data_IF_212849747842
#
_entry.id   IF_212849747842
#
_cell.length_a   1.000
_cell.length_b   1.000
_cell.length_c   1.000
_cell.angle_alpha   90.00
_cell.angle_beta   90.00
_cell.angle_gamma   90.00
#
_symmetry.space_group_name_H-M   'P 1'
#
loop_
_entity.id
_entity.type
_entity.pdbx_description
1 polymer ?
#
# COMPACT_ATOMS: atom_id res chain seq x y z
N UNK A 1 18.51 -18.27 39.40
CA UNK A 1 18.15 -19.39 39.74
C UNK A 1 19.60 -20.03 39.59
N UNK A 2 20.55 -20.22 40.40
CA UNK A 2 21.58 -21.02 40.63
C UNK A 2 21.04 -22.28 40.71
N UNK A 3 21.80 -23.22 40.11
CA UNK A 3 21.65 -24.71 40.26
C UNK A 3 23.19 -24.95 40.18
N UNK A 4 23.28 -25.09 41.85
CA UNK A 4 24.63 -25.79 42.56
C UNK A 4 23.83 -26.74 43.43
N UNK A 5 23.55 -28.00 42.83
CA UNK A 5 23.38 -29.26 44.08
C UNK A 5 24.54 -29.79 44.03
N UNK A 6 25.18 -30.31 45.16
CA UNK A 6 25.90 -30.80 45.70
C UNK A 6 25.21 -32.27 46.43
N UNK A 7 25.94 -32.79 45.25
CA UNK A 7 25.40 -34.40 45.25
C UNK A 7 25.94 -35.17 46.69
N UNK A 8 25.08 -35.41 47.47
CA UNK A 8 25.84 -36.41 48.76
C UNK A 8 26.63 -37.28 48.40
N UNK A 9 27.66 -37.41 49.34
CA UNK A 9 28.55 -38.29 49.62
C UNK A 9 28.55 -39.86 49.87
N UNK A 10 28.56 -40.76 48.39
CA UNK A 10 28.11 -41.97 48.93
C UNK A 10 29.78 -42.68 49.49
N UNK A 11 29.64 -43.53 49.89
CA UNK A 11 30.33 -44.73 50.64
C UNK A 11 31.32 -45.09 49.36
N UNK A 12 32.95 -45.25 49.56
CA UNK A 12 33.46 -45.64 48.61
C UNK A 12 34.07 -47.65 49.02
N UNK A 13 33.19 -47.81 48.15
CA UNK A 13 33.75 -49.40 48.35
C UNK A 13 35.29 -49.64 48.34
N UNK A 14 35.94 -49.70 49.49
CA UNK A 14 37.49 -49.79 49.26
C UNK A 14 37.95 -50.93 48.45
N UNK A 15 38.62 -50.59 47.45
CA UNK A 15 39.28 -51.63 46.81
C UNK A 15 39.19 -51.95 44.79
N UNK A 16 38.48 -50.99 44.21
CA UNK A 16 38.50 -50.61 42.79
C UNK A 16 39.57 -50.32 42.22
N UNK A 17 40.47 -50.38 40.67
CA UNK A 17 41.59 -49.31 40.38
C UNK A 17 40.78 -48.23 40.13
N UNK A 18 41.32 -46.72 40.67
CA UNK A 18 40.78 -45.73 40.44
C UNK A 18 40.93 -45.36 38.84
N UNK A 19 41.67 -45.79 38.26
CA UNK A 19 41.26 -46.17 36.72
C UNK A 19 40.11 -46.81 36.13
N UNK A 20 39.52 -47.33 36.22
CA UNK A 20 38.18 -48.27 36.54
C UNK A 20 36.76 -46.68 36.52
N UNK A 21 36.99 -46.41 37.68
CA UNK A 21 36.57 -45.46 38.25
C UNK A 21 36.38 -44.13 37.75
N UNK A 22 37.11 -43.67 37.36
CA UNK A 22 37.32 -42.38 35.98
C UNK A 22 37.19 -43.01 34.30
N UNK A 23 37.42 -44.04 34.28
CA UNK A 23 36.60 -44.59 32.98
C UNK A 23 35.08 -44.84 32.42
N UNK A 24 34.47 -44.98 34.05
CA UNK A 24 32.99 -45.24 34.18
C UNK A 24 32.38 -43.67 34.31
N UNK A 25 33.28 -42.88 34.49
CA UNK A 25 32.44 -41.62 34.71
C UNK A 25 33.15 -41.10 33.34
N UNK A 26 34.28 -41.36 32.51
CA UNK A 26 33.91 -40.57 31.36
C UNK A 26 33.10 -41.60 30.06
N UNK A 27 32.27 -42.82 30.48
CA UNK A 27 31.57 -43.57 29.87
C UNK A 27 30.14 -42.88 29.71
N UNK A 28 29.52 -42.59 31.51
CA UNK A 28 28.72 -42.14 31.61
C UNK A 28 28.16 -41.06 31.29
N UNK A 29 29.60 -39.84 31.06
CA UNK A 29 29.27 -38.17 30.38
C UNK A 29 29.03 -38.48 28.78
N UNK A 30 29.15 -39.50 28.18
CA UNK A 30 29.00 -40.06 26.99
C UNK A 30 27.45 -39.83 26.32
N UNK A 31 26.75 -39.67 26.77
CA UNK A 31 25.26 -39.57 26.07
C UNK A 31 25.00 -38.62 25.11
N UNK A 32 25.99 -37.80 24.78
CA UNK A 32 26.00 -36.82 22.92
C UNK A 32 27.38 -36.49 23.30
N UNK A 33 28.17 -37.20 22.24
CA UNK A 33 29.46 -36.76 21.55
C UNK A 33 29.21 -35.55 21.12
N UNK A 34 30.74 -35.02 21.49
CA UNK A 34 30.57 -33.13 20.90
C UNK A 34 30.23 -33.15 18.96
N UNK A 35 30.31 -34.33 18.40
CA UNK A 35 29.71 -34.35 17.10
C UNK A 35 28.37 -34.06 16.65
N UNK A 36 27.38 -35.22 18.49
CA UNK A 36 26.26 -35.35 18.17
C UNK A 36 26.02 -33.93 18.60
N UNK A 37 27.07 -33.09 19.47
CA UNK A 37 26.20 -31.82 19.81
C UNK A 37 26.02 -30.67 18.72
N UNK A 38 27.14 -30.94 17.97
CA UNK A 38 27.34 -30.16 16.85
C UNK A 38 26.44 -30.39 15.71
N UNK A 39 26.03 -30.89 15.72
CA UNK A 39 25.02 -31.86 14.61
C UNK A 39 23.61 -31.32 15.61
N UNK A 40 23.09 -31.45 16.68
CA UNK A 40 21.92 -30.74 16.96
C UNK A 40 21.78 -28.98 16.62
N UNK A 41 22.82 -28.89 17.51
CA UNK A 41 23.27 -27.20 17.35
C UNK A 41 22.80 -26.74 16.17
N UNK A 42 23.65 -26.87 14.84
CA UNK A 42 23.68 -26.80 13.40
C UNK A 42 22.23 -27.42 12.87
N UNK A 43 21.77 -28.00 13.16
CA UNK A 43 20.30 -28.08 12.67
C UNK A 43 19.05 -27.47 13.11
N UNK A 44 19.23 -27.57 14.61
CA UNK A 44 18.07 -26.31 14.96
C UNK A 44 18.52 -25.23 14.72
N UNK A 45 19.60 -24.85 14.53
CA UNK A 45 19.86 -23.35 14.22
C UNK A 45 19.83 -22.75 13.23
N UNK A 46 20.17 -23.64 11.98
CA UNK A 46 19.95 -23.76 10.37
C UNK A 46 18.35 -23.84 10.05
N UNK A 47 17.65 -25.00 10.91
CA UNK A 47 16.43 -24.74 10.97
C UNK A 47 15.21 -23.37 11.37
N UNK A 48 15.85 -23.41 12.38
CA UNK A 48 15.32 -21.82 12.93
C UNK A 48 15.71 -20.58 11.52
N UNK A 49 17.20 -20.83 11.42
CA UNK A 49 17.49 -19.59 9.83
C UNK A 49 16.51 -19.42 8.99
N UNK A 50 16.08 -21.02 7.65
CA UNK A 50 15.59 -21.27 7.07
C UNK A 50 13.80 -20.61 7.44
N UNK A 51 13.81 -21.23 8.27
CA UNK A 51 12.33 -20.67 9.04
C UNK A 51 11.93 -19.38 8.90
N UNK A 52 12.87 -18.61 9.84
CA UNK A 52 13.13 -16.91 9.74
C UNK A 52 13.31 -16.36 8.18
N UNK A 53 14.08 -16.84 7.55
CA UNK A 53 13.94 -16.28 6.03
C UNK A 53 12.68 -16.85 5.01
N UNK A 54 11.82 -18.04 5.78
CA UNK A 54 10.81 -18.26 4.69
C UNK A 54 9.41 -17.06 5.03
N UNK A 55 9.93 -17.00 6.57
CA UNK A 55 8.53 -15.99 7.17
C UNK A 55 8.71 -14.58 6.75
N UNK A 56 10.16 -14.12 6.82
CA UNK A 56 10.63 -12.90 5.99
C UNK A 56 10.46 -12.77 4.91
N UNK A 57 10.54 -13.89 4.16
CA UNK A 57 9.95 -13.52 2.57
C UNK A 57 8.59 -13.59 2.58
N UNK A 58 7.98 -14.55 2.67
CA UNK A 58 6.29 -14.01 3.03
C UNK A 58 5.71 -12.76 3.20
N UNK A 59 6.19 -12.19 4.11
CA UNK A 59 6.14 -10.51 5.17
C UNK A 59 6.25 -9.88 3.74
N UNK A 60 7.62 -10.07 3.11
CA UNK A 60 7.90 -8.95 2.60
C UNK A 60 7.29 -8.98 0.93
N UNK A 61 6.21 -10.11 0.53
CA UNK A 61 5.50 -10.39 -0.40
C UNK A 61 3.94 -9.48 0.19
N UNK A 62 3.84 -9.68 1.18
CA UNK A 62 2.82 -9.01 1.88
C UNK A 62 2.82 -7.29 2.02
N UNK A 63 3.87 -6.73 2.22
CA UNK A 63 3.97 -5.27 2.41
C UNK A 63 4.82 -4.65 1.58
N UNK A 64 5.69 -5.75 0.30
CA UNK A 64 5.97 -4.93 -0.75
C UNK A 64 4.82 -4.91 -1.43
N UNK A 65 4.61 -3.72 -1.98
CA UNK A 65 4.21 -3.18 -3.22
C UNK A 65 3.84 -4.58 -4.39
N UNK A 66 2.45 -4.51 -3.90
CA UNK A 66 2.31 -6.04 -4.83
C UNK A 66 2.40 -6.32 -6.33
N UNK A 67 3.32 -6.92 -6.60
CA UNK A 67 3.66 -7.33 -7.79
C UNK A 67 4.36 -6.41 -8.57
N UNK A 68 5.84 -5.72 -8.20
CA UNK A 68 6.85 -4.90 -9.13
C UNK A 68 6.17 -3.73 -9.78
N UNK A 69 5.67 -2.72 -8.71
CA UNK A 69 5.74 -1.85 -9.19
C UNK A 69 3.87 -1.34 -10.07
N UNK A 70 3.14 -2.09 -10.02
CA UNK A 70 2.24 -2.06 -10.56
C UNK A 70 1.33 -1.60 -9.78
N UNK A 71 0.75 -0.62 -11.01
CA UNK A 71 -0.61 0.49 -10.73
C UNK A 71 -1.81 -0.66 -10.02
N UNK A 72 -2.02 -0.20 -9.06
CA UNK A 72 -3.41 -1.19 -8.75
C UNK A 72 -4.81 -0.64 -9.68
N UNK A 73 -5.55 -1.58 -10.36
CA UNK A 73 -6.54 -1.77 -11.13
C UNK A 73 -7.79 -0.72 -10.42
N UNK A 74 -8.02 0.39 -11.10
CA UNK A 74 -8.95 0.89 -11.32
C UNK A 74 -10.52 -0.14 -10.29
N UNK A 75 -11.10 0.58 -9.39
CA UNK A 75 -11.94 -0.43 -9.18
C UNK A 75 -13.52 0.56 -8.71
N UNK A 76 -14.76 -0.10 -9.14
CA UNK A 76 -15.12 0.81 -8.44
C UNK A 76 -16.09 0.37 -7.33
N UNK A 77 -16.13 1.21 -7.01
CA UNK A 77 -16.60 1.05 -4.64
C UNK A 77 -18.14 1.15 -4.78
N UNK A 78 -18.79 2.15 -5.69
CA UNK A 78 -20.02 2.36 -5.26
C UNK A 78 -21.17 2.93 -6.74
N UNK A 79 -22.21 2.70 -6.79
CA UNK A 79 -22.87 3.65 -7.85
C UNK A 79 -23.32 4.95 -7.51
N UNK A 80 -23.06 5.25 -6.74
CA UNK A 80 -23.25 6.28 -5.59
C UNK A 80 -22.86 6.74 -4.29
N UNK A 81 -22.26 7.55 -3.52
CA UNK A 81 -22.35 7.73 -2.22
C UNK A 81 -22.52 9.54 -1.65
N UNK A 82 -23.69 9.42 -0.86
CA UNK A 82 -24.47 10.82 -0.78
C UNK A 82 -24.00 10.95 0.64
N UNK A 83 -24.05 12.69 0.80
CA UNK A 83 -23.13 13.19 1.80
C UNK A 83 -23.99 13.07 3.07
N UNK A 84 -22.71 12.59 4.18
CA UNK A 84 -22.44 11.63 5.35
C UNK A 84 -23.03 10.32 5.51
N UNK A 85 -22.90 9.62 4.18
CA UNK A 85 -22.52 7.75 3.98
C UNK A 85 -21.02 7.44 3.60
N UNK A 86 -20.95 6.54 4.25
CA UNK A 86 -19.46 5.73 4.17
C UNK A 86 -19.58 4.64 3.65
N UNK A 87 -18.54 3.77 2.87
CA UNK A 87 -18.45 2.57 2.23
C UNK A 87 -17.09 1.68 2.81
N UNK A 88 -17.27 0.72 3.16
CA UNK A 88 -16.11 -0.29 3.50
C UNK A 88 -16.07 -1.16 2.55
N UNK A 89 -14.52 -1.52 2.00
CA UNK A 89 -14.38 -2.03 0.77
C UNK A 89 -13.06 -2.70 0.56
N UNK A 90 -12.43 -3.36 0.08
CA UNK A 90 -11.29 -3.90 -0.32
C UNK A 90 -10.27 -3.49 -1.77
N UNK A 91 -9.38 -2.70 -1.35
CA UNK A 91 -8.09 -2.17 -2.23
C UNK A 91 -7.13 -1.71 -1.64
N UNK A 92 -5.37 -2.28 -2.77
CA UNK A 92 -5.74 -2.37 -3.52
C UNK A 92 -5.81 -3.87 -3.74
N UNK A 93 -5.33 -4.66 -3.18
CA UNK A 93 -5.93 -6.03 -3.17
C UNK A 93 -6.67 -6.40 -2.12
N UNK A 94 -7.50 -8.32 -1.95
CA UNK A 94 -8.79 -8.54 -1.50
C UNK A 94 -8.49 -8.70 0.19
N UNK A 95 -6.58 -8.51 0.31
CA UNK A 95 -6.69 -8.51 1.74
C UNK A 95 -7.02 -7.43 2.67
N UNK A 96 -6.82 -6.00 1.29
CA UNK A 96 -6.71 -4.44 1.65
C UNK A 96 -8.26 -3.83 2.51
N UNK A 97 -7.87 -3.84 3.54
CA UNK A 97 -9.35 -2.88 4.24
C UNK A 97 -9.30 -1.77 3.94
N UNK A 98 -10.35 -1.13 3.47
CA UNK A 98 -10.37 0.17 2.64
C UNK A 98 -11.66 0.43 3.23
N UNK A 99 -11.93 2.08 3.57
CA UNK A 99 -13.16 3.23 3.94
C UNK A 99 -13.28 3.90 2.79
N UNK A 100 -14.64 4.93 2.28
CA UNK A 100 -14.43 5.79 1.55
C UNK A 100 -15.93 6.23 2.35
N UNK A 101 -15.74 7.98 2.11
CA UNK A 101 -16.75 8.64 3.28
C UNK A 101 -16.87 9.98 2.35
N UNK A 102 -17.75 9.83 2.06
CA UNK A 102 -18.35 11.66 1.53
C UNK A 102 -19.07 12.39 2.85
N UNK A 103 -18.59 13.26 3.39
CA UNK A 103 -18.87 14.11 4.06
C UNK A 103 -19.99 14.83 4.06
N UNK A 104 -20.19 15.88 5.18
CA UNK A 104 -21.75 16.39 4.98
C UNK A 104 -21.40 17.37 3.82
N UNK A 105 -20.95 18.16 3.43
CA UNK A 105 -20.10 19.36 2.57
C UNK A 105 -20.19 18.37 1.24
N UNK A 106 -20.11 17.36 0.92
CA UNK A 106 -20.26 16.74 -0.09
C UNK A 106 -18.66 16.03 -0.50
N UNK A 107 -17.67 16.42 0.29
CA UNK A 107 -16.03 16.00 -0.08
C UNK A 107 -16.09 14.62 0.39
N UNK A 108 -15.57 14.11 -1.03
CA UNK A 108 -15.38 12.31 -1.16
C UNK A 108 -13.87 12.38 -0.67
N UNK A 109 -13.41 11.37 0.31
CA UNK A 109 -12.13 10.94 0.92
C UNK A 109 -12.29 9.22 1.15
N UNK A 110 -10.74 8.57 1.06
CA UNK A 110 -10.96 7.41 0.76
C UNK A 110 -9.45 7.19 2.08
N UNK A 111 -9.16 6.30 2.86
CA UNK A 111 -8.21 6.04 3.56
C UNK A 111 -8.33 4.33 3.61
N UNK A 112 -6.90 4.13 4.03
CA UNK A 112 -6.71 2.35 4.52
C UNK A 112 -7.36 2.56 5.95
N UNK A 113 -8.68 1.34 5.97
CA UNK A 113 -9.19 1.00 7.09
C UNK A 113 -8.61 0.17 8.02
N UNK A 114 -7.13 0.54 8.29
CA UNK A 114 -6.18 -0.34 8.79
C UNK A 114 -5.52 1.03 10.00
N UNK A 115 -5.46 0.49 11.17
CA UNK A 115 -5.20 1.59 12.22
C UNK A 115 -3.45 1.56 12.27
N UNK A 116 -3.14 2.47 11.60
CA UNK A 116 -0.98 2.77 11.93
C UNK A 116 -0.72 2.13 13.33
N UNK A 117 -1.39 1.59 14.53
CA UNK A 117 -0.76 1.04 15.66
C UNK A 117 -0.46 -0.36 15.65
N UNK A 118 -1.73 -0.62 15.31
CA UNK A 118 -1.73 -2.23 15.22
C UNK A 118 -2.73 -3.18 14.61
N UNK A 119 -3.14 -2.80 13.47
CA UNK A 119 -3.78 -2.87 12.41
C UNK A 119 -5.41 -3.34 12.75
N UNK A 120 -5.40 -3.02 14.00
CA UNK A 120 -7.18 -3.25 14.23
C UNK A 120 -7.81 -2.18 12.83
N UNK A 121 -9.26 -2.70 12.46
CA UNK A 121 -10.03 -2.17 11.22
C UNK A 121 -10.47 -0.64 12.76
N UNK A 122 -10.42 0.36 11.34
CA UNK A 122 -10.88 2.00 11.57
C UNK A 122 -12.47 2.10 11.13
N UNK A 123 -12.98 2.80 11.97
CA UNK A 123 -14.75 2.93 11.71
C UNK A 123 -14.74 4.10 11.43
N UNK A 124 -15.55 4.50 10.35
CA UNK A 124 -16.14 5.84 10.35
C UNK A 124 -17.03 6.10 11.54
N UNK A 125 -17.33 7.41 12.07
CA UNK A 125 -18.06 8.32 12.88
C UNK A 125 -18.52 9.00 13.09
N UNK A 126 -19.73 9.04 12.49
CA UNK A 126 -20.36 10.24 11.48
C UNK A 126 -20.86 11.29 13.11
N UNK A 127 -20.93 10.59 13.77
CA UNK A 127 -21.76 11.28 15.15
C UNK A 127 -20.72 12.24 16.15
N UNK A 128 -19.44 11.82 15.86
CA UNK A 128 -18.25 12.20 16.99
C UNK A 128 -17.25 13.38 15.94
N UNK A 129 -17.16 14.34 16.38
CA UNK A 129 -16.46 15.48 15.97
C UNK A 129 -17.21 16.49 15.14
N UNK A 130 -17.04 17.51 14.36
CA UNK A 130 -17.80 18.57 13.25
C UNK A 130 -18.06 17.81 12.19
N UNK A 131 -16.84 17.30 11.69
CA UNK A 131 -17.28 16.68 10.32
C UNK A 131 -17.33 14.93 9.74
N UNK A 132 -17.14 14.15 11.46
CA UNK A 132 -16.95 12.76 11.87
C UNK A 132 -15.51 12.90 11.80
N UNK A 133 -15.14 11.48 12.54
CA UNK A 133 -14.14 10.99 12.75
C UNK A 133 -14.03 9.94 12.30
N UNK A 134 -12.60 8.94 12.10
CA UNK A 134 -12.00 7.66 12.01
C UNK A 134 -12.01 7.45 13.23
N UNK A 135 -11.93 6.07 14.01
CA UNK A 135 -12.20 5.76 14.73
C UNK A 135 -11.05 4.38 15.22
N UNK A 136 -10.60 4.19 15.76
CA UNK A 136 -10.01 2.97 16.30
C UNK A 136 -10.64 2.29 17.77
N UNK A 137 -11.12 1.26 18.05
CA UNK A 137 -11.68 1.15 19.11
C UNK A 137 -10.61 0.30 20.49
N UNK A 138 -9.52 -0.12 19.45
CA UNK A 138 -8.68 -0.90 20.29
C UNK A 138 -7.73 -0.46 21.13
N UNK A 139 -7.56 0.95 21.11
CA UNK A 139 -6.80 1.56 22.11
C UNK A 139 -6.93 3.00 21.92
N UNK A 140 -8.19 3.44 21.43
CA UNK A 140 -8.83 4.98 21.28
C UNK A 140 -7.84 5.42 20.04
N UNK A 141 -7.23 5.25 19.10
CA UNK A 141 -7.00 5.25 18.09
C UNK A 141 -7.57 6.57 17.38
N UNK A 142 -7.59 7.77 17.16
CA UNK A 142 -8.66 8.93 16.54
C UNK A 142 -7.78 9.65 15.70
N UNK A 143 -8.46 9.63 14.35
CA UNK A 143 -7.97 10.07 12.68
C UNK A 143 -8.68 11.37 12.32
N UNK A 144 -8.64 12.15 11.74
CA UNK A 144 -9.54 13.90 11.22
C UNK A 144 -10.15 12.82 10.17
N UNK A 145 -11.40 13.06 10.16
CA UNK A 145 -12.09 12.70 8.70
C UNK A 145 -11.86 13.03 7.69
N UNK A 146 -11.57 14.30 7.31
CA UNK A 146 -10.57 15.14 6.14
C UNK A 146 -9.38 15.17 5.73
N UNK A 147 -8.44 14.56 6.47
CA UNK A 147 -7.41 14.58 6.08
C UNK A 147 -6.65 13.69 6.21
N UNK A 148 -6.81 12.24 7.42
CA UNK A 148 -6.60 10.93 7.66
C UNK A 148 -5.58 11.24 8.81
N UNK A 149 -5.31 12.44 9.13
CA UNK A 149 -4.44 12.49 10.15
C UNK A 149 -4.31 12.15 11.73
N UNK A 150 -3.59 11.82 12.22
CA UNK A 150 -3.97 11.67 13.91
C UNK A 150 -4.03 13.05 14.35
N UNK A 151 -5.52 12.26 15.37
CA UNK A 151 -5.97 14.06 16.11
C UNK A 151 -5.96 13.48 17.53
N UNK A 152 -5.62 12.04 18.03
CA UNK A 152 -5.66 11.47 18.84
C UNK A 152 -5.13 10.33 19.43
N UNK A 153 -4.98 9.49 20.39
CA UNK A 153 -4.43 8.04 20.63
C UNK A 153 -3.23 7.78 20.97
N UNK A 154 -2.74 6.37 20.24
CA UNK A 154 -1.44 5.97 20.50
C UNK A 154 -0.67 6.39 18.83
N UNK A 155 -1.22 5.89 17.61
CA UNK A 155 -1.59 6.05 16.46
C UNK A 155 0.04 7.24 15.90
N UNK A 156 1.14 6.09 15.48
CA UNK A 156 2.42 7.37 15.47
C UNK A 156 2.08 8.01 14.41
N UNK A 157 1.16 7.90 12.76
CA UNK A 157 0.99 8.47 11.72
C UNK A 157 0.15 8.15 11.76
N UNK A 158 -0.74 9.08 10.43
CA UNK A 158 -2.07 9.04 9.38
C UNK A 158 -2.03 8.33 9.01
N UNK A 159 -3.36 7.91 8.42
CA UNK A 159 -3.80 7.03 7.65
C UNK A 159 -3.33 6.57 6.31
N UNK A 160 -2.95 5.92 5.55
CA UNK A 160 -2.88 6.03 4.48
C UNK A 160 -3.80 6.13 3.76
N UNK A 161 -3.70 7.06 2.84
CA UNK A 161 -4.95 7.40 1.84
C UNK A 161 -5.30 6.16 0.73
N UNK A 162 -6.58 6.32 0.12
CA UNK A 162 -7.16 5.50 -0.72
C UNK A 162 -7.75 6.75 -1.64
N UNK A 163 -7.16 7.22 -3.00
CA UNK A 163 -7.56 7.90 -3.88
C UNK A 163 -8.79 7.63 -4.44
N UNK A 164 -9.98 8.41 -4.27
CA UNK A 164 -11.35 8.22 -4.95
C UNK A 164 -11.84 9.32 -5.28
N UNK A 165 -12.45 8.93 -6.71
CA UNK A 165 -12.71 10.00 -7.80
C UNK A 165 -14.25 9.34 -7.56
N UNK A 166 -15.33 10.54 -8.42
CA UNK A 166 -16.57 10.24 -8.55
C UNK A 166 -16.49 10.83 -10.16
N UNK A 167 -17.28 10.06 -10.79
CA UNK A 167 -17.43 10.38 -11.90
C UNK A 167 -18.52 10.60 -12.29
N UNK A 168 -18.62 11.36 -13.62
CA UNK A 168 -20.29 12.02 -14.56
C UNK A 168 -21.28 11.18 -14.00
N UNK A 169 -21.22 9.73 -13.96
CA UNK A 169 -22.63 9.04 -14.20
C UNK A 169 -22.85 9.25 -12.01
N UNK A 170 -22.08 9.53 -11.12
CA UNK A 170 -22.10 9.37 -10.09
C UNK A 170 -21.50 8.64 -9.47
N UNK A 171 -21.15 7.12 -10.15
CA UNK A 171 -20.20 6.18 -9.41
C UNK A 171 -19.12 6.82 -9.18
N UNK A 172 -18.54 5.70 -8.15
CA UNK A 172 -17.42 6.00 -7.27
C UNK A 172 -16.68 4.89 -7.67
N UNK A 173 -15.01 4.95 -7.51
CA UNK A 173 -14.03 4.66 -7.88
C UNK A 173 -12.64 4.75 -7.12
N UNK A 174 -12.35 3.83 -6.76
CA UNK A 174 -10.58 3.75 -5.85
C UNK A 174 -9.78 3.71 -7.38
N UNK A 175 -8.70 4.33 -7.28
CA UNK A 175 -7.94 4.43 -8.40
C UNK A 175 -6.35 4.37 -7.96
N UNK A 176 -6.12 4.73 -6.50
CA UNK A 176 -4.65 5.06 -6.30
C UNK A 176 -4.70 4.84 -4.39
N UNK A 177 -3.21 4.58 -3.93
CA UNK A 177 -3.24 4.47 -2.82
C UNK A 177 -1.92 4.73 -2.45
N UNK A 178 -1.80 5.67 -1.62
CA UNK A 178 -0.26 6.37 -0.78
C UNK A 178 0.00 5.79 0.46
N UNK A 179 0.84 5.72 0.84
CA UNK A 179 1.85 5.36 2.27
C UNK A 179 1.40 6.38 3.90
N UNK A 180 1.13 6.56 4.26
CA UNK A 180 0.95 6.86 5.58
C UNK A 180 1.80 8.36 5.31
N UNK A 181 1.74 9.35 5.50
CA UNK A 181 2.23 10.61 5.89
C UNK A 181 2.81 11.13 3.97
N UNK A 182 2.19 10.77 3.15
CA UNK A 182 3.07 10.38 1.82
C UNK A 182 1.54 11.40 1.09
N UNK A 183 1.91 12.22 0.60
CA UNK A 183 1.06 13.38 0.06
C UNK A 183 -0.02 12.51 -1.69
N UNK A 184 -0.90 12.85 -1.86
CA UNK A 184 -1.14 12.01 -3.05
C UNK A 184 -1.01 12.40 -4.76
N UNK A 185 -0.17 13.42 -4.74
CA UNK A 185 1.00 13.60 -5.67
C UNK A 185 2.11 12.33 -5.51
N UNK A 186 2.97 12.58 -4.12
CA UNK A 186 3.84 11.77 -4.37
C UNK A 186 3.62 10.09 -4.13
N UNK A 187 2.72 9.82 -3.63
CA UNK A 187 2.13 8.29 -4.23
C UNK A 187 1.66 7.77 -5.12
N UNK A 188 1.25 9.08 -5.98
CA UNK A 188 0.24 9.07 -7.86
C UNK A 188 2.07 8.90 -8.21
N UNK A 189 3.64 9.61 -8.11
CA UNK A 189 4.53 9.75 -8.50
C UNK A 189 5.36 8.58 -8.43
N UNK A 190 5.68 8.01 -7.20
CA UNK A 190 6.18 6.94 -6.61
C UNK A 190 5.33 5.86 -7.31
N UNK A 191 4.15 5.49 -7.99
CA UNK A 191 3.37 4.47 -8.86
C UNK A 191 3.90 4.25 -9.62
N UNK A 192 3.52 5.65 -10.72
CA UNK A 192 3.92 6.06 -12.14
C UNK A 192 5.55 5.70 -12.06
N UNK A 193 6.16 5.87 -11.76
CA UNK A 193 7.87 6.19 -11.61
C UNK A 193 8.30 4.73 -11.63
N UNK A 194 7.10 3.60 -11.15
CA UNK A 194 7.64 2.19 -11.35
C UNK A 194 6.80 1.21 -12.81
N UNK A 195 5.73 1.70 -12.75
CA UNK A 195 4.74 1.77 -14.17
C UNK A 195 5.51 1.94 -15.48
N UNK A 196 5.21 3.20 -15.61
CA UNK A 196 5.57 3.75 -16.84
C UNK A 196 6.41 5.33 -16.57
N UNK A 197 7.74 4.97 -16.46
CA UNK A 197 8.56 6.32 -16.25
C UNK A 197 8.70 7.51 -16.86
N UNK A 198 8.20 7.06 -18.24
CA UNK A 198 8.05 8.02 -19.47
C UNK A 198 7.10 8.35 -19.60
N UNK A 199 5.88 8.28 -18.90
CA UNK A 199 4.66 9.22 -18.43
C UNK A 199 5.25 10.01 -16.78
N UNK A 200 5.90 9.17 -15.63
CA UNK A 200 5.84 9.91 -14.80
C UNK A 200 7.01 11.19 -15.08
N UNK A 201 8.14 11.33 -15.90
CA UNK A 201 8.80 12.41 -16.42
C UNK A 201 8.08 13.34 -17.33
N UNK A 202 6.67 12.98 -18.23
CA UNK A 202 5.78 14.05 -18.77
C UNK A 202 5.26 14.49 -17.79
N UNK A 203 4.76 14.01 -16.01
CA UNK A 203 3.72 14.22 -15.55
C UNK A 203 4.76 15.56 -14.60
N UNK A 204 5.73 15.13 -14.74
CA UNK A 204 6.64 16.36 -13.97
C UNK A 204 6.79 15.91 -12.02
N UNK A 205 6.70 14.53 -12.08
CA UNK A 205 6.79 13.64 -10.77
C UNK A 205 8.44 14.27 -10.86
N UNK A 206 8.66 14.74 -9.05
CA UNK A 206 10.11 15.21 -8.64
C UNK A 206 10.83 13.66 -9.11
N UNK A 207 11.97 14.03 -9.68
CA UNK A 207 12.86 12.71 -9.55
C UNK A 207 13.27 12.49 -8.11
N UNK A 208 12.59 11.65 -7.03
CA UNK A 208 12.84 11.22 -5.97
C UNK A 208 14.32 10.10 -6.05
N UNK A 209 15.31 10.78 -6.44
CA UNK A 209 16.76 10.22 -6.31
C UNK A 209 16.98 9.97 -5.08
N UNK A 210 16.54 8.67 -4.20
CA UNK A 210 17.30 8.29 -2.83
C UNK A 210 16.37 6.97 -2.31
N UNK A 211 17.57 6.08 -3.44
CA UNK A 211 17.58 4.87 -2.68
C UNK A 211 18.01 3.33 -3.83
N UNK A 212 18.81 4.12 -4.63
CA UNK A 212 19.85 3.20 -5.04
C UNK A 212 21.12 3.93 -5.87
N UNK A 213 21.99 4.15 -5.53
CA UNK A 213 23.16 4.46 -6.42
C UNK A 213 22.97 3.50 -7.45
N UNK A 214 22.94 4.24 -8.77
CA UNK A 214 23.52 3.59 -9.72
C UNK A 214 24.83 3.97 -9.71
N UNK A 215 25.73 2.94 -9.95
CA UNK A 215 27.31 2.82 -10.55
C UNK A 215 27.71 4.18 -11.24
N UNK A 216 28.46 4.62 -11.00
CA UNK A 216 29.26 6.02 -11.68
C UNK A 216 29.32 5.48 -13.39
N UNK A 217 28.50 6.44 -14.25
CA UNK A 217 28.68 5.84 -15.53
C UNK A 217 30.10 5.99 -16.10
N UNK A 218 30.63 4.92 -16.17
CA UNK A 218 32.19 5.21 -16.82
C UNK A 218 32.31 6.37 -17.87
N UNK A 219 33.29 7.50 -17.38
CA UNK A 219 34.22 8.56 -18.43
C UNK A 219 34.58 7.52 -19.79
N UNK A 220 34.09 7.73 -21.24
CA UNK A 220 34.53 7.71 -22.03
C UNK A 220 34.31 7.00 -23.15
N UNK A 221 34.14 7.50 -24.33
CA UNK A 221 34.47 7.61 -25.47
C UNK A 221 34.48 8.28 -26.42
N UNK A 222 34.94 9.87 -26.79
CA UNK A 222 34.95 10.64 -27.46
C UNK A 222 34.88 10.01 -29.23
N UNK A 223 33.66 10.96 -29.45
CA UNK A 223 34.00 10.16 -31.29
C UNK A 223 33.68 11.48 -31.83
N UNK A 224 34.96 12.06 -32.71
CA UNK A 224 35.23 12.66 -33.22
C UNK A 224 34.80 13.66 -34.15
N UNK A 225 34.32 14.96 -34.48
CA UNK A 225 33.50 15.91 -35.48
C UNK A 225 34.23 15.78 -36.80
N UNK A 226 33.25 15.84 -37.86
CA UNK A 226 33.23 16.69 -38.72
C UNK A 226 31.95 16.92 -39.74
N UNK A 227 31.67 18.46 -39.89
CA UNK A 227 32.11 19.04 -40.93
C UNK A 227 31.64 18.46 -42.02
N UNK A 228 30.12 19.16 -42.62
CA UNK A 228 30.04 20.77 -42.61
C UNK A 228 28.81 21.31 -43.07
N UNK A 229 28.31 22.60 -43.19
CA UNK A 229 28.63 23.66 -43.75
C UNK A 229 27.10 22.99 -44.85
N UNK A 230 26.16 23.90 -45.03
CA UNK A 230 25.58 25.32 -45.02
C UNK A 230 23.87 25.52 -44.91
N UNK A 231 23.41 26.99 -44.52
CA UNK A 231 22.29 26.82 -44.94
C UNK A 231 22.04 27.77 -45.72
N UNK A 232 21.26 28.59 -46.56
CA UNK A 232 20.53 29.54 -46.22
C UNK A 232 18.80 29.04 -47.19
N UNK A 233 18.06 29.75 -46.70
CA UNK A 233 16.57 29.88 -47.20
C UNK A 233 16.92 31.09 -48.37
N UNK A 234 15.52 31.51 -49.10
CA UNK A 234 14.30 31.54 -48.58
C UNK A 234 13.30 31.61 -50.13
N UNK A 235 12.67 31.69 -49.92
CA UNK A 235 10.85 32.88 -50.80
C UNK A 235 9.89 31.91 -51.56
N UNK A 236 8.96 32.12 -51.74
CA UNK A 236 7.97 32.69 -52.56
C UNK A 236 7.83 31.56 -53.59
N UNK A 237 6.22 31.16 -53.19
CA UNK A 237 4.71 31.99 -53.72
C UNK A 237 4.63 31.96 -55.33
N UNK A 238 3.23 31.14 -55.48
CA UNK A 238 2.33 31.00 -56.37
C UNK A 238 1.35 30.17 -56.26
N UNK A 239 -0.18 30.54 -56.48
CA UNK A 239 -0.74 30.80 -57.55
C UNK A 239 -1.39 29.30 -58.29
N UNK A 240 -2.73 28.77 -58.18
CA UNK A 240 -3.77 29.20 -58.31
C UNK A 240 -5.11 28.64 -57.72
N UNK A 241 -5.72 28.95 -57.40
CA UNK A 241 -7.13 29.15 -57.52
C UNK A 241 -7.95 27.23 -58.18
N UNK A 242 -9.01 26.84 -57.54
CA UNK A 242 -9.81 27.64 -57.51
C UNK A 242 -11.75 27.02 -57.28
N UNK A 243 -12.57 27.35 -55.89
CA UNK A 243 -13.79 27.63 -56.39
C UNK A 243 -14.24 26.03 -56.31
N UNK A 244 -15.48 25.80 -56.05
CA UNK A 244 -16.32 26.23 -54.93
C UNK A 244 -17.42 24.88 -54.04
N UNK A 245 -17.70 25.91 -52.67
CA UNK A 245 -19.19 26.51 -52.47
C UNK A 245 -19.95 25.54 -53.00
N UNK A 246 -20.53 24.70 -52.11
CA UNK A 246 -21.89 25.63 -51.29
C UNK A 246 -22.51 24.81 -50.17
N UNK A 247 -22.64 25.81 -49.61
CA UNK A 247 -24.38 25.87 -48.55
C UNK A 247 -25.34 24.57 -47.81
N UNK A 248 -25.37 24.76 -46.87
CA UNK A 248 -25.77 25.52 -45.96
C UNK A 248 -27.09 25.61 -45.32
N UNK A 249 -28.21 25.52 -44.28
CA UNK A 249 -28.36 24.88 -43.29
C UNK A 249 -30.26 25.18 -43.56
N UNK A 250 -30.74 24.42 -42.60
CA UNK A 250 -32.40 24.69 -42.07
C UNK A 250 -32.40 24.11 -40.83
N UNK A 251 -33.18 25.28 -40.03
CA UNK A 251 -33.77 25.43 -38.70
C UNK A 251 -35.37 24.12 -38.24
N UNK A 252 -35.39 24.02 -37.64
CA UNK A 252 -36.33 24.45 -36.54
C UNK A 252 -37.64 22.86 -36.16
N UNK A 253 -38.74 23.26 -35.82
CA UNK A 253 -38.62 22.82 -34.57
C UNK A 253 -40.08 22.11 -33.80
N UNK A 254 -39.62 20.94 -32.65
CA UNK A 254 -41.22 20.65 -32.22
C UNK A 254 -41.53 19.85 -31.44
N UNK A 255 -42.18 19.30 -30.46
CA UNK A 255 -43.43 19.56 -29.35
C UNK A 255 -43.12 18.66 -27.94
N UNK A 256 -43.72 19.10 -26.93
CA UNK A 256 -44.15 18.85 -25.90
C UNK A 256 -45.45 17.66 -25.80
N UNK A 257 -44.86 16.77 -24.55
CA UNK A 257 -45.82 16.29 -23.58
C UNK A 257 -45.12 15.88 -22.57
N UNK A 258 -44.84 15.79 -21.15
CA UNK A 258 -46.47 16.04 -20.37
C UNK A 258 -46.49 15.26 -20.01
N UNK A 259 -46.26 14.85 -18.59
CA UNK A 259 -46.71 13.51 -17.71
C UNK A 259 -45.89 14.09 -16.33
N UNK A 260 -47.27 14.36 -15.21
CA UNK A 260 -46.59 14.54 -13.76
C UNK A 260 -46.77 13.35 -12.61
N UNK A 261 -46.40 13.29 -11.63
CA UNK A 261 -46.22 11.62 -11.25
C UNK A 261 -47.94 11.56 -10.43
N UNK A 262 -47.96 10.44 -10.16
CA UNK A 262 -49.22 10.33 -9.29
C UNK A 262 -48.56 10.39 -7.89
N UNK A 263 -49.12 11.04 -7.18
CA UNK A 263 -48.87 10.77 -5.51
C UNK A 263 -50.48 9.38 -5.01
N UNK A 264 -49.69 8.55 -4.22
CA UNK A 264 -50.50 7.54 -3.65
C UNK A 264 -49.95 7.65 -2.14
N UNK A 265 -51.08 8.38 -1.55
CA UNK A 265 -50.96 9.02 0.33
C UNK A 265 -50.81 7.00 0.63
N UNK A 266 -50.22 6.92 1.57
CA UNK A 266 -50.80 6.07 2.83
C UNK A 266 -51.63 6.78 4.01
N UNK A 267 -52.70 5.46 4.31
CA UNK A 267 -53.02 6.20 5.89
C UNK A 267 -53.90 4.32 6.05
N UNK A 268 -52.69 4.66 7.63
CA UNK A 268 -53.59 3.37 8.50
C UNK A 268 -53.06 1.89 8.74
N UNK A 269 -52.59 1.03 9.54
CA UNK A 269 -53.24 1.45 11.06
C UNK A 269 -52.66 -0.11 11.78
N UNK A 270 -52.22 0.05 12.90
CA UNK A 270 -52.52 -1.12 13.96
C UNK A 270 -51.82 -2.27 13.80
N UNK A 271 -50.98 -2.72 14.37
CA UNK A 271 -50.93 -4.07 15.33
C UNK A 271 -49.47 -4.04 16.42
#
# INVERSE_FOLDING_TARGET
>A
MSVTDQQPGGDHPAGGDPREALQDRIAADSLTTRRDYLRIVTTVSGGLAVGGIGVAAGMLHRHGDGEEGKAPEPKRIAGGLLPGESIAFRYPGEEDRAVAVRLDDGTLVGYSAVCTHLACAVLWRKDRGSEGELYCPCHEGVFDARSGEVTAGPPPRGLPKVVVIEQDDGSVWAVGTTRSGESIEEGICRRLGGDRPDLASRIGCPDIGGGAESPPRAAGARARNRSTGERPAPRADSGTESVRRTTGPADGPGRRTGGTPATAENPGRRA
#
